data_IF_185411661803
#
_entry.id   IF_185411661803
#
_cell.length_a   1.000
_cell.length_b   1.000
_cell.length_c   1.000
_cell.angle_alpha   90.00
_cell.angle_beta   90.00
_cell.angle_gamma   90.00
#
_symmetry.space_group_name_H-M   'P 1'
#
loop_
_entity.id
_entity.type
_entity.pdbx_description
1 polymer ?
#
# COMPACT_ATOMS: atom_id res chain seq x y z
N UNK A 1 5.63 -23.31 -6.68
CA UNK A 1 6.52 -22.10 -6.56
C UNK A 1 7.09 -21.44 -5.30
N UNK A 2 8.15 -21.31 -5.09
CA UNK A 2 9.24 -21.31 -3.62
C UNK A 2 8.56 -20.03 -3.48
N UNK A 3 8.48 -19.83 -2.14
CA UNK A 3 9.19 -19.04 -1.08
C UNK A 3 9.81 -17.75 -1.89
N UNK A 4 9.35 -16.51 -2.06
CA UNK A 4 10.04 -15.14 -1.82
C UNK A 4 9.47 -14.87 -0.70
N UNK A 5 9.90 -15.37 0.37
CA UNK A 5 10.39 -14.70 1.98
C UNK A 5 12.08 -14.15 2.10
N UNK A 6 12.74 -13.29 1.22
CA UNK A 6 13.86 -12.93 1.87
C UNK A 6 13.77 -11.96 3.02
N UNK A 7 13.94 -12.69 4.15
CA UNK A 7 14.57 -12.37 5.19
C UNK A 7 15.55 -11.73 5.03
N UNK A 8 16.08 -10.49 4.71
CA UNK A 8 17.23 -10.05 5.53
C UNK A 8 17.26 -8.90 6.45
N UNK A 9 18.50 -9.28 7.13
CA UNK A 9 18.49 -8.23 8.56
C UNK A 9 18.83 -9.40 9.40
N UNK A 10 19.91 -9.18 10.47
CA UNK A 10 20.38 -10.34 11.27
C UNK A 10 20.22 -9.42 12.77
N UNK A 11 19.17 -7.80 12.16
CA UNK A 11 18.31 -7.32 13.51
C UNK A 11 17.27 -7.67 14.11
N UNK A 12 16.20 -8.57 13.38
CA UNK A 12 15.21 -9.06 13.18
C UNK A 12 14.83 -10.49 14.57
N UNK A 13 15.90 -11.02 15.07
CA UNK A 13 16.52 -12.03 16.35
C UNK A 13 16.32 -11.28 17.17
N UNK A 14 15.34 -10.55 18.24
CA UNK A 14 14.24 -11.22 19.37
C UNK A 14 13.08 -10.31 19.01
N UNK A 15 12.10 -11.31 19.06
CA UNK A 15 10.77 -10.59 19.56
C UNK A 15 10.55 -10.64 20.93
N UNK A 16 11.02 -8.79 21.43
CA UNK A 16 10.37 -7.91 22.40
C UNK A 16 9.42 -8.40 22.54
N UNK A 17 8.07 -8.58 23.23
CA UNK A 17 6.98 -8.47 23.44
C UNK A 17 6.26 -6.78 23.49
N UNK A 18 7.17 -5.81 23.04
CA UNK A 18 6.61 -4.59 23.05
C UNK A 18 6.14 -4.40 21.67
N UNK A 19 5.02 -4.67 21.59
CA UNK A 19 4.31 -4.24 20.34
C UNK A 19 4.15 -2.73 20.53
N UNK A 20 4.75 -1.70 19.55
CA UNK A 20 4.43 -0.87 19.19
C UNK A 20 4.30 -0.33 17.94
N UNK A 21 3.58 0.72 17.57
CA UNK A 21 3.11 1.46 16.13
C UNK A 21 4.52 2.08 15.96
N UNK A 22 4.32 2.55 14.78
CA UNK A 22 5.75 3.25 13.82
C UNK A 22 4.71 4.48 13.93
N UNK A 23 5.71 5.81 14.60
CA UNK A 23 4.98 6.78 14.60
C UNK A 23 5.91 7.90 14.00
N UNK A 24 5.57 9.36 13.28
CA UNK A 24 5.75 10.07 12.40
C UNK A 24 5.98 9.39 10.89
N UNK A 25 6.90 9.86 10.09
CA UNK A 25 6.50 9.98 8.70
C UNK A 25 7.10 8.48 8.16
N UNK A 26 6.21 7.72 7.18
CA UNK A 26 6.88 6.60 6.48
C UNK A 26 6.63 6.33 5.34
N UNK A 27 7.44 5.86 4.42
CA UNK A 27 7.24 5.30 3.07
C UNK A 27 6.33 4.33 2.97
N UNK A 28 5.13 3.44 2.05
CA UNK A 28 4.18 3.15 2.09
C UNK A 28 4.28 2.62 0.16
N UNK A 29 4.12 1.53 -0.26
CA UNK A 29 4.20 1.32 -1.57
C UNK A 29 3.82 0.17 -1.70
N UNK A 30 3.03 -0.12 -2.74
CA UNK A 30 2.77 -1.40 -3.12
C UNK A 30 3.53 -2.11 -4.58
N UNK A 31 3.51 -3.19 -4.62
CA UNK A 31 4.23 -3.48 -5.78
C UNK A 31 2.82 -4.23 -6.83
N UNK A 32 2.90 -3.89 -8.33
CA UNK A 32 4.04 -2.86 -8.99
C UNK A 32 4.10 -1.59 -8.89
N UNK A 33 4.92 -0.74 -8.45
CA UNK A 33 5.17 1.01 -7.99
C UNK A 33 5.46 1.35 -9.76
N UNK A 34 4.59 2.01 -10.78
CA UNK A 34 5.31 2.42 -11.67
C UNK A 34 5.27 3.93 -12.28
N UNK A 35 4.31 4.60 -10.97
CA UNK A 35 3.98 5.87 -10.82
C UNK A 35 5.08 6.21 -9.90
N UNK A 36 5.87 7.92 -9.68
CA UNK A 36 5.79 8.04 -8.77
C UNK A 36 5.28 8.07 -7.38
N UNK A 37 3.96 8.67 -7.94
CA UNK A 37 3.12 8.82 -7.06
C UNK A 37 2.66 7.97 -6.42
N UNK A 38 2.73 6.51 -6.98
CA UNK A 38 2.54 5.31 -6.27
C UNK A 38 3.37 4.86 -4.42
N UNK A 39 4.71 5.82 -4.54
CA UNK A 39 5.08 6.07 -3.42
C UNK A 39 4.43 7.42 -2.50
N UNK A 40 3.92 6.52 -1.23
CA UNK A 40 3.08 7.75 -0.69
C UNK A 40 3.88 8.24 0.51
N UNK A 41 4.29 8.84 1.22
CA UNK A 41 4.74 9.54 2.48
C UNK A 41 3.65 9.62 2.87
N UNK A 42 3.65 8.86 3.85
CA UNK A 42 2.19 8.96 5.14
C UNK A 42 2.82 9.82 6.80
N UNK A 43 1.91 10.13 7.63
CA UNK A 43 2.60 10.43 8.62
C UNK A 43 1.31 9.10 9.45
N UNK A 44 2.40 8.11 10.31
CA UNK A 44 2.20 6.81 10.88
C UNK A 44 1.78 7.75 12.32
N UNK A 45 0.45 7.78 13.02
CA UNK A 45 0.01 8.02 13.84
C UNK A 45 -0.48 7.22 15.38
N UNK A 46 -0.45 7.33 16.31
CA UNK A 46 -1.04 6.65 17.45
C UNK A 46 -2.79 6.99 17.82
N UNK A 47 -3.06 5.82 17.56
CA UNK A 47 -4.65 6.10 17.88
C UNK A 47 -5.37 4.28 18.87
N UNK A 48 -4.90 4.80 20.22
CA UNK A 48 -4.77 4.05 20.91
C UNK A 48 -6.27 3.24 21.01
N UNK A 49 -7.33 3.46 20.77
CA UNK A 49 -8.57 2.76 19.93
C UNK A 49 -8.18 1.40 18.98
N UNK A 50 -7.31 2.17 18.53
CA UNK A 50 -6.50 0.93 17.23
C UNK A 50 -5.75 -0.19 17.76
N UNK A 51 -5.35 -0.28 18.90
CA UNK A 51 -4.26 -0.98 19.27
C UNK A 51 -4.65 -2.50 19.77
N UNK A 52 -5.79 -2.65 19.55
CA UNK A 52 -6.77 -4.15 19.59
C UNK A 52 -5.95 -4.46 18.24
N UNK A 53 -5.92 -3.81 17.05
CA UNK A 53 -4.87 -4.62 15.63
C UNK A 53 -3.51 -4.67 15.54
N UNK A 54 -3.21 -6.00 15.21
CA UNK A 54 -1.68 -5.55 14.95
C UNK A 54 -1.20 -6.90 13.55
N UNK A 55 -0.28 -6.74 12.90
CA UNK A 55 0.43 -7.14 12.26
C UNK A 55 -0.66 -6.76 10.47
N UNK A 56 -0.99 -5.59 10.73
CA UNK A 56 -1.69 -4.47 9.29
C UNK A 56 -1.48 -3.45 9.72
N UNK A 57 -1.43 -2.67 8.10
CA UNK A 57 -1.51 -1.43 7.65
C UNK A 57 -3.09 -0.70 8.00
N UNK A 58 -3.19 0.02 8.70
CA UNK A 58 -4.92 0.83 8.75
C UNK A 58 -4.09 2.12 8.32
N UNK A 59 -5.48 2.51 7.41
CA UNK A 59 -5.84 3.46 6.80
C UNK A 59 -6.79 4.47 7.17
N UNK A 60 -6.87 5.65 7.38
CA UNK A 60 -7.91 6.41 7.51
C UNK A 60 -8.94 6.56 6.60
N UNK A 61 -10.23 5.89 7.22
CA UNK A 61 -11.52 6.32 5.96
C UNK A 61 -11.56 7.80 5.58
N UNK A 62 -11.57 8.63 6.24
CA UNK A 62 -11.82 10.12 5.90
C UNK A 62 -10.86 9.98 4.71
N UNK A 63 -10.57 11.08 3.55
CA UNK A 63 -9.82 11.72 2.48
C UNK A 63 -10.38 12.65 1.39
N UNK A 64 -9.98 12.68 0.67
CA UNK A 64 -10.51 13.42 -1.13
C UNK A 64 -10.12 12.00 -1.50
N UNK A 65 -9.18 10.93 -1.48
CA UNK A 65 -9.01 9.99 -2.21
C UNK A 65 -8.31 8.74 -1.11
N UNK A 66 -8.57 7.74 -1.22
CA UNK A 66 -8.25 6.83 -0.12
C UNK A 66 -6.46 6.51 -0.67
N UNK A 67 -6.11 6.21 0.28
CA UNK A 67 -4.63 5.77 0.31
C UNK A 67 -4.27 4.56 -0.33
N UNK A 68 -4.90 3.53 0.05
CA UNK A 68 -4.41 2.42 -0.91
C UNK A 68 -4.48 2.93 -2.58
N UNK A 69 -5.71 3.48 -2.62
CA UNK A 69 -5.95 3.33 -4.13
C UNK A 69 -4.98 4.53 -4.95
N UNK A 70 -4.62 5.41 -3.86
CA UNK A 70 -3.17 6.23 -4.46
C UNK A 70 -1.88 5.45 -4.83
N UNK A 71 -1.82 4.65 -4.12
CA UNK A 71 -0.63 3.44 -4.41
C UNK A 71 -0.89 2.15 -5.27
N UNK A 72 -0.57 2.57 -6.31
CA UNK A 72 -0.90 1.43 -7.45
C UNK A 72 -2.17 0.82 -7.85
N UNK A 73 -3.09 1.57 -7.37
CA UNK A 73 -4.75 1.29 -7.76
C UNK A 73 -4.98 0.57 -6.82
N UNK A 74 -4.49 0.10 -5.60
CA UNK A 74 -4.94 -0.66 -4.85
C UNK A 74 -5.74 -0.64 -4.35
N UNK A 75 -6.57 -1.55 -3.88
CA UNK A 75 -7.66 -2.24 -2.63
C UNK A 75 -7.09 -2.79 -1.14
N UNK A 76 -8.26 -3.08 -0.86
CA UNK A 76 -8.28 -3.83 0.89
C UNK A 76 -8.53 -5.17 0.75
N UNK A 77 -8.35 -5.76 -0.32
CA UNK A 77 -9.08 -7.02 -0.32
C UNK A 77 -8.02 -8.23 -0.14
N UNK A 78 -6.35 -7.75 0.02
CA UNK A 78 -5.02 -8.82 0.55
C UNK A 78 -4.56 -8.10 -0.54
N UNK A 79 -3.80 -7.01 -0.86
CA UNK A 79 -2.94 -6.51 -1.24
C UNK A 79 -1.97 -5.96 -0.04
N UNK A 80 -0.44 -6.71 -0.20
CA UNK A 80 0.97 -6.50 1.07
C UNK A 80 1.32 -4.98 0.81
N UNK A 81 1.63 -4.32 1.68
CA UNK A 81 2.31 -2.67 1.39
C UNK A 81 3.90 -3.07 1.87
N UNK A 82 4.78 -2.64 1.13
CA UNK A 82 6.32 -2.04 1.62
C UNK A 82 5.87 -0.89 2.33
N UNK A 83 6.22 -0.85 4.00
CA UNK A 83 6.17 0.39 4.80
C UNK A 83 7.62 0.15 5.58
N UNK A 84 8.22 1.51 5.73
CA UNK A 84 9.01 1.91 6.40
C UNK A 84 9.12 3.12 7.07
N UNK A 85 9.64 3.51 8.53
CA UNK A 85 9.97 4.40 8.68
C UNK A 85 11.30 5.01 8.95
N UNK A 86 12.12 4.36 7.82
CA UNK A 86 13.89 4.78 8.00
C UNK A 86 14.13 5.93 7.63
N UNK A 87 14.87 6.74 8.37
CA UNK A 87 14.78 8.56 7.70
C UNK A 87 15.72 8.28 6.30
N UNK A 88 16.63 7.35 5.91
CA UNK A 88 17.06 7.48 4.73
C UNK A 88 16.53 7.19 3.34
N UNK A 89 15.53 6.43 3.71
CA UNK A 89 14.38 6.05 2.70
C UNK A 89 13.14 6.88 2.77
N UNK A 90 13.03 8.13 3.88
CA UNK A 90 11.96 9.06 4.17
C UNK A 90 12.66 10.18 3.01
N UNK A 91 11.82 10.68 1.85
CA UNK A 91 12.52 11.80 1.19
C UNK A 91 12.62 13.32 2.13
N UNK A 92 13.64 13.92 2.18
CA UNK A 92 13.94 15.12 2.69
C UNK A 92 12.68 16.02 2.30
N UNK A 93 12.04 15.96 1.45
CA UNK A 93 10.60 16.68 1.35
C UNK A 93 9.16 16.37 1.95
N UNK A 94 9.61 15.11 2.70
CA UNK A 94 8.35 14.47 3.42
C UNK A 94 6.80 14.48 2.26
N UNK A 95 7.31 14.73 1.31
CA UNK A 95 6.13 14.66 0.55
C UNK A 95 5.82 13.75 -0.66
N UNK A 96 4.36 13.59 -1.02
CA UNK A 96 4.26 12.75 -1.87
C UNK A 96 4.35 13.31 -3.26
N UNK A 97 4.34 12.36 -4.46
CA UNK A 97 3.87 12.98 -5.34
C UNK A 97 2.74 12.66 -5.63
N UNK A 98 1.83 13.50 -6.93
CA UNK A 98 0.31 13.38 -7.05
C UNK A 98 0.44 12.16 -7.32
N UNK A 99 -0.67 11.31 -7.21
CA UNK A 99 -0.98 9.99 -7.46
C UNK A 99 -1.35 9.76 -8.97
N UNK A 100 -1.26 8.94 -9.43
CA UNK A 100 -1.91 8.79 -10.71
C UNK A 100 -3.57 8.57 -10.68
N UNK A 101 -4.35 8.86 -11.90
CA UNK A 101 -5.55 8.51 -11.78
C UNK A 101 -5.99 6.67 -12.49
N UNK A 102 -6.23 6.02 -11.27
CA UNK A 102 -6.45 4.20 -11.68
C UNK A 102 -7.93 4.13 -12.02
N UNK A 103 -8.12 4.56 -12.71
CA UNK A 103 -9.64 4.52 -13.26
C UNK A 103 -9.38 3.97 -14.44
N UNK A 104 -11.20 2.87 -14.51
CA UNK A 104 -10.95 1.57 -15.79
C UNK A 104 -11.06 2.37 -16.91
N UNK A 105 -10.32 2.37 -18.08
CA UNK A 105 -10.59 2.53 -19.39
C UNK A 105 -12.06 2.09 -19.33
N UNK A 106 -12.41 3.13 -20.76
CA UNK A 106 -13.76 3.45 -21.34
C UNK A 106 -14.12 1.59 -21.54
N UNK A 107 -15.47 1.29 -21.38
CA UNK A 107 -16.29 -0.24 -21.60
C UNK A 107 -16.12 0.31 -23.46
N UNK A 108 -15.06 -0.97 -23.92
CA UNK A 108 -15.81 -1.05 -25.11
C UNK A 108 -16.81 -2.20 -25.09
N UNK A 109 -17.88 -1.49 -25.65
CA UNK A 109 -19.41 -2.11 -26.20
C UNK A 109 -18.47 -3.00 -27.34
N UNK A 110 -18.75 -4.15 -27.55
CA UNK A 110 -18.90 -4.78 -28.60
C UNK A 110 -20.01 -5.49 -29.82
N UNK A 111 -20.30 -5.31 -30.53
CA UNK A 111 -22.01 -5.03 -31.49
C UNK A 111 -22.30 -6.80 -31.32
N UNK A 112 -21.89 -7.85 -30.34
CA UNK A 112 -22.41 -8.86 -30.34
C UNK A 112 -22.02 -9.30 -28.63
N UNK A 113 -23.63 -10.29 -28.59
CA UNK A 113 -23.48 -10.53 -27.51
C UNK A 113 -22.29 -11.11 -26.60
N UNK A 114 -21.66 -10.96 -25.46
CA UNK A 114 -20.93 -11.49 -24.19
C UNK A 114 -21.45 -13.02 -24.58
N UNK A 115 -20.86 -13.67 -24.27
CA UNK A 115 -21.16 -15.24 -24.08
C UNK A 115 -20.07 -15.68 -23.54
N UNK A 116 -20.16 -16.44 -22.08
CA UNK A 116 -19.18 -17.13 -21.59
C UNK A 116 -18.08 -17.18 -21.97
N UNK A 117 -17.82 -17.73 -23.01
CA UNK A 117 -16.82 -18.42 -24.25
C UNK A 117 -15.89 -17.23 -24.31
N UNK A 118 -16.13 -16.36 -24.14
CA UNK A 118 -15.06 -14.98 -24.60
C UNK A 118 -14.58 -14.41 -23.86
N UNK A 119 -13.82 -15.06 -22.77
CA UNK A 119 -13.07 -14.05 -22.14
C UNK A 119 -11.57 -13.72 -22.86
N UNK A 120 -11.64 -12.68 -23.07
CA UNK A 120 -9.98 -11.98 -23.65
C UNK A 120 -9.31 -11.50 -22.53
N UNK A 121 -8.54 -12.06 -21.74
CA UNK A 121 -7.58 -11.29 -20.78
C UNK A 121 -6.46 -10.55 -21.48
#
# INVERSE_FOLDING_TARGET
>A
MENCFIKYGSRFSETKKNRRGIKGYVVVAKNPCLHPGDVRILEAVDAPELHHLYDCLVFPQNGERPHANEASGSDLDGDLYFVTGEENLVPPSKKSWTPMQYESGEEKKLPRDVTQKVIVI
#
